data_IF_742498374885
#
_entry.id   IF_742498374885
#
_cell.length_a   1.000
_cell.length_b   1.000
_cell.length_c   1.000
_cell.angle_alpha   90.00
_cell.angle_beta   90.00
_cell.angle_gamma   90.00
#
_symmetry.space_group_name_H-M   'P 1'
#
loop_
_entity.id
_entity.type
_entity.pdbx_description
1 polymer ?
#
# COMPACT_ATOMS: atom_id res chain seq x y z
N UNK A 1 5.30 -4.60 -27.98
CA UNK A 1 5.28 -5.22 -26.77
C UNK A 1 4.56 -4.04 -25.50
N UNK A 2 3.24 -4.39 -25.18
CA UNK A 2 3.11 -3.43 -24.28
C UNK A 2 3.97 -3.39 -22.81
N UNK A 3 4.30 -1.98 -22.12
CA UNK A 3 4.92 -2.17 -21.25
C UNK A 3 4.12 -3.36 -20.13
N UNK A 4 4.81 -3.62 -19.09
CA UNK A 4 4.59 -4.68 -18.27
C UNK A 4 3.57 -3.85 -17.25
N UNK A 5 2.48 -4.32 -17.43
CA UNK A 5 1.31 -3.46 -16.12
C UNK A 5 1.78 -3.03 -14.83
N UNK A 6 1.59 -1.80 -14.44
CA UNK A 6 2.36 -1.74 -13.23
C UNK A 6 1.61 -2.37 -12.14
N UNK A 7 2.69 -2.80 -10.57
CA UNK A 7 2.11 -2.71 -9.91
C UNK A 7 0.69 -2.07 -8.69
N UNK A 8 0.10 -2.35 -8.59
CA UNK A 8 -1.17 -1.32 -8.17
C UNK A 8 -0.98 -1.78 -6.89
N UNK A 9 -1.10 -0.26 -6.30
CA UNK A 9 -1.13 -0.31 -4.59
C UNK A 9 -2.02 0.95 -4.07
N UNK A 10 -2.66 0.24 -3.15
CA UNK A 10 -3.60 1.09 -2.10
C UNK A 10 -3.34 1.70 -1.46
N UNK A 11 -3.16 2.82 -1.24
CA UNK A 11 -2.87 3.64 0.02
C UNK A 11 -4.03 4.37 1.30
N UNK A 12 -3.74 3.46 2.52
CA UNK A 12 -4.64 4.00 3.13
C UNK A 12 -3.77 5.30 4.37
N UNK A 13 -3.91 6.64 3.81
CA UNK A 13 -3.59 7.25 4.29
C UNK A 13 -4.17 8.87 4.64
N UNK A 14 -4.19 9.84 5.60
CA UNK A 14 -4.61 10.87 5.39
C UNK A 14 -4.00 11.94 4.94
N UNK A 15 -2.66 11.73 4.79
CA UNK A 15 -1.70 12.49 4.50
C UNK A 15 -1.10 12.75 2.65
N UNK A 16 -2.61 13.29 2.00
CA UNK A 16 -2.11 13.37 0.15
C UNK A 16 -0.46 13.74 0.02
N UNK A 17 0.65 14.70 0.73
CA UNK A 17 0.98 15.39 0.36
C UNK A 17 2.65 13.71 0.07
N UNK A 18 2.35 13.19 1.35
CA UNK A 18 3.45 11.97 1.43
C UNK A 18 3.29 10.40 0.49
N UNK A 19 1.57 10.80 0.16
CA UNK A 19 1.60 9.47 -0.65
C UNK A 19 1.95 9.84 -1.64
N UNK A 20 1.38 11.12 -2.45
CA UNK A 20 2.41 12.17 -3.53
C UNK A 20 3.66 12.22 -3.97
N UNK A 21 4.16 12.46 -2.54
CA UNK A 21 5.78 11.77 -3.01
C UNK A 21 6.21 10.06 -2.51
N UNK A 22 5.74 9.32 -2.25
CA UNK A 22 5.90 8.36 -2.28
C UNK A 22 5.35 7.56 -4.20
N UNK A 23 4.13 8.15 -4.46
CA UNK A 23 3.84 7.86 -6.32
C UNK A 23 5.10 8.34 -7.14
N UNK A 24 5.31 9.06 -6.98
CA UNK A 24 6.37 10.02 -7.84
C UNK A 24 7.79 9.52 -8.01
N UNK A 25 8.19 8.95 -6.41
CA UNK A 25 9.16 7.92 -6.49
C UNK A 25 9.14 6.67 -6.59
N UNK A 26 7.72 5.79 -6.44
CA UNK A 26 7.67 4.38 -6.68
C UNK A 26 7.30 3.92 -8.59
N UNK A 27 6.66 5.04 -9.15
CA UNK A 27 6.27 4.85 -10.58
C UNK A 27 7.52 4.50 -11.30
N UNK A 28 8.39 5.25 -11.82
CA UNK A 28 9.59 4.59 -12.27
C UNK A 28 9.77 3.43 -12.53
N UNK A 29 9.74 2.58 -11.25
CA UNK A 29 10.47 1.58 -10.80
C UNK A 29 8.96 0.21 -10.93
N UNK A 30 8.38 0.85 -11.68
CA UNK A 30 6.87 -0.29 -12.01
C UNK A 30 5.57 -0.63 -11.37
N UNK A 31 5.45 0.55 -10.42
CA UNK A 31 4.57 0.93 -9.10
C UNK A 31 3.83 1.42 -9.38
N UNK A 32 2.29 1.93 -8.83
CA UNK A 32 1.78 2.73 -8.73
C UNK A 32 0.74 2.93 -7.91
N UNK A 33 0.27 3.83 -7.05
CA UNK A 33 -0.63 3.99 -6.08
C UNK A 33 -1.82 3.88 -7.29
N UNK A 34 -2.64 3.00 -7.34
CA UNK A 34 -4.25 3.03 -7.81
C UNK A 34 -5.32 3.92 -7.32
N UNK A 35 -5.22 3.98 -5.89
CA UNK A 35 -6.21 4.11 -4.73
C UNK A 35 -5.70 5.08 -3.20
N UNK A 36 -6.52 5.70 -3.17
CA UNK A 36 -6.09 6.55 -1.24
C UNK A 36 -7.72 6.38 -0.64
N UNK A 37 -7.84 5.40 0.56
CA UNK A 37 -8.59 5.28 1.25
C UNK A 37 -7.92 6.18 2.42
N UNK A 38 -9.13 7.27 2.32
CA UNK A 38 -9.11 7.89 3.93
C UNK A 38 -10.30 7.52 4.03
N UNK A 39 -9.92 6.57 5.44
CA UNK A 39 -11.27 5.82 6.52
C UNK A 39 -10.77 6.68 7.98
N UNK A 40 -11.38 7.26 8.28
CA UNK A 40 -11.52 7.66 9.86
C UNK A 40 -12.67 7.67 10.32
N UNK A 41 -13.54 6.88 11.34
CA UNK A 41 -12.58 6.20 11.81
C UNK A 41 -12.47 4.95 10.68
N UNK A 42 -11.19 4.03 10.82
CA UNK A 42 -11.20 2.74 10.16
C UNK A 42 -12.04 1.93 10.24
N UNK A 43 -12.32 1.40 8.48
CA UNK A 43 -13.70 0.73 8.79
C UNK A 43 -12.70 -0.66 7.71
N UNK A 44 -13.36 -1.97 8.17
CA UNK A 44 -12.90 -3.14 7.57
C UNK A 44 -13.83 -3.03 5.84
N UNK A 45 -14.74 -3.16 6.25
CA UNK A 45 -15.63 -2.88 4.54
C UNK A 45 -15.69 -1.84 3.76
N UNK A 46 -15.09 -0.58 4.29
CA UNK A 46 -14.62 0.05 3.31
C UNK A 46 -13.28 -0.19 2.35
N UNK A 47 -12.79 -0.59 2.82
CA UNK A 47 -11.31 -1.13 2.37
C UNK A 47 -11.43 -2.67 1.93
N UNK A 48 -12.65 -3.41 2.30
CA UNK A 48 -12.89 -4.85 1.56
C UNK A 48 -13.47 -4.07 0.12
N UNK A 49 -14.38 -2.97 0.30
CA UNK A 49 -14.76 -2.35 -0.98
C UNK A 49 -14.07 -1.97 -2.00
N UNK A 50 -12.90 -1.17 -1.53
CA UNK A 50 -11.98 -0.47 -1.96
C UNK A 50 -11.08 -1.49 -3.07
N UNK A 51 -10.85 -2.17 -2.04
CA UNK A 51 -9.41 -3.64 -3.15
C UNK A 51 -10.70 -4.17 -3.85
N UNK A 52 -12.04 -4.64 -4.44
CA UNK A 52 -12.75 -4.93 -5.48
C UNK A 52 -13.29 -4.28 -6.33
N UNK A 53 -12.96 -2.94 -6.02
CA UNK A 53 -13.62 -1.82 -7.07
C UNK A 53 -12.66 -1.35 -8.12
N UNK A 54 -11.47 -1.34 -7.36
CA UNK A 54 -9.72 -0.69 -8.14
C UNK A 54 -9.66 -1.89 -8.81
N UNK A 55 -9.26 -1.22 -10.40
CA UNK A 55 -8.54 -1.73 -11.36
C UNK A 55 -7.06 -1.00 -12.39
N UNK A 56 -5.95 -1.00 -11.79
CA UNK A 56 -5.61 -2.77 -11.79
C UNK A 56 -5.80 -3.25 -10.41
N UNK A 57 -6.41 -4.35 -10.16
CA UNK A 57 -6.07 -5.12 -8.68
C UNK A 57 -4.96 -4.63 -7.81
N UNK A 58 -5.00 -4.09 -6.68
CA UNK A 58 -4.24 -4.04 -5.61
C UNK A 58 -3.75 -5.12 -5.18
N UNK A 59 -1.82 -5.14 -5.05
CA UNK A 59 -1.34 -6.25 -4.99
C UNK A 59 -0.32 -5.72 -3.78
N UNK A 60 -0.38 -4.73 -3.13
CA UNK A 60 -0.29 -4.25 -1.96
C UNK A 60 -0.89 -3.17 -1.15
N UNK A 61 -1.03 -3.41 -0.24
CA UNK A 61 -1.54 -1.77 0.77
C UNK A 61 -0.18 -1.40 1.31
N UNK A 62 -0.72 -0.13 1.20
CA UNK A 62 0.40 1.05 1.93
C UNK A 62 -0.20 1.85 2.95
N UNK A 63 0.14 1.89 4.42
CA UNK A 63 -0.68 2.14 5.92
C UNK A 63 0.15 3.11 6.17
N UNK A 64 -0.48 4.09 6.35
CA UNK A 64 0.37 5.76 6.64
C UNK A 64 0.38 5.73 8.33
N UNK A 65 1.29 6.29 9.21
CA UNK A 65 1.63 6.47 10.39
C UNK A 65 0.13 7.16 10.94
N UNK A 66 -0.79 7.51 11.03
CA UNK A 66 -2.31 7.57 11.71
C UNK A 66 -2.85 6.65 12.16
N UNK A 67 -3.25 5.67 11.65
CA UNK A 67 -3.43 4.18 12.12
C UNK A 67 -2.69 3.43 12.72
N UNK A 68 -3.84 2.64 13.72
CA UNK A 68 -3.11 2.24 15.03
C UNK A 68 -2.38 0.86 14.28
N UNK A 69 -1.84 -0.26 14.91
CA UNK A 69 -1.16 -1.74 14.80
C UNK A 69 -2.50 -2.37 15.33
N UNK A 70 -3.33 -2.04 15.87
CA UNK A 70 -4.70 -2.67 16.06
C UNK A 70 -5.42 -2.90 14.76
N UNK A 71 -5.43 -1.40 13.67
CA UNK A 71 -6.27 -1.03 12.36
C UNK A 71 -5.14 -1.30 11.06
N UNK A 72 -3.62 -1.77 11.71
CA UNK A 72 -2.95 -2.50 10.91
C UNK A 72 -3.12 -4.02 10.60
N UNK A 73 -3.43 -4.59 12.11
CA UNK A 73 -3.83 -5.86 11.63
C UNK A 73 -4.75 -6.31 11.25
N UNK A 74 -5.76 -5.73 11.37
CA UNK A 74 -7.65 -5.86 10.68
C UNK A 74 -7.10 -5.30 9.15
N UNK A 75 -6.13 -4.49 8.85
CA UNK A 75 -5.99 -4.33 7.45
C UNK A 75 -5.61 -5.64 6.59
N UNK A 76 -4.52 -6.51 7.58
CA UNK A 76 -4.25 -7.51 6.87
C UNK A 76 -4.70 -8.47 6.91
N UNK A 77 -5.74 -8.65 7.59
CA UNK A 77 -6.83 -9.97 7.43
C UNK A 77 -7.67 -9.27 6.52
N UNK A 78 -8.39 -8.43 6.32
CA UNK A 78 -9.07 -7.68 5.38
C UNK A 78 -8.54 -8.17 3.55
N UNK A 79 -7.05 -8.09 3.70
CA UNK A 79 -6.20 -8.48 2.54
C UNK A 79 -6.03 -9.26 2.28
N UNK A 80 -5.63 -10.23 3.03
CA UNK A 80 -4.97 -11.65 2.87
C UNK A 80 -6.40 -12.08 2.47
N UNK A 81 -7.81 -11.82 2.72
CA UNK A 81 -9.18 -13.13 2.29
C UNK A 81 -9.12 -12.60 1.09
N UNK A 82 -9.14 -10.74 0.90
CA UNK A 82 -9.37 -10.45 -0.41
C UNK A 82 -8.28 -10.84 -1.51
N UNK A 83 -7.03 -11.34 -1.38
CA UNK A 83 -5.88 -12.26 -2.36
C UNK A 83 -6.52 -13.50 -2.60
N UNK A 84 -7.28 -14.03 -1.48
CA UNK A 84 -7.90 -15.45 -1.68
C UNK A 84 -9.19 -15.67 -2.78
N UNK A 85 -9.64 -14.61 -2.04
CA UNK A 85 -10.86 -14.74 -3.27
C UNK A 85 -11.00 -14.29 -5.01
N UNK A 86 -9.75 -13.51 -4.81
CA UNK A 86 -9.44 -13.06 -5.96
C UNK A 86 -8.47 -13.71 -7.16
N UNK A 87 -7.62 -15.34 -6.13
CA UNK A 87 -6.50 -15.86 -6.68
C UNK A 87 -5.21 -15.20 -7.06
N UNK A 88 -5.23 -13.98 -6.27
CA UNK A 88 -3.43 -13.68 -6.31
C UNK A 88 -2.75 -13.95 -5.28
N UNK A 89 -1.63 -14.85 -5.78
CA UNK A 89 -0.86 -15.10 -4.90
C UNK A 89 0.04 -14.71 -4.13
N UNK A 90 0.38 -13.70 -4.23
CA UNK A 90 1.40 -12.58 -3.94
C UNK A 90 0.89 -11.30 -3.41
N UNK A 91 0.65 -10.79 -2.23
CA UNK A 91 0.61 -9.23 -2.05
C UNK A 91 1.16 -9.25 -0.42
N UNK A 92 1.56 -8.01 -0.39
CA UNK A 92 2.15 -7.39 0.70
C UNK A 92 1.20 -5.59 1.22
N UNK A 93 1.45 -5.80 2.76
CA UNK A 93 1.00 -4.70 3.45
C UNK A 93 2.18 -4.10 4.54
N UNK A 94 2.25 -3.27 3.91
CA UNK A 94 3.60 -2.21 4.07
C UNK A 94 2.95 -0.63 5.49
N UNK A 95 3.32 -1.18 6.72
CA UNK A 95 2.87 -0.24 7.44
C UNK A 95 4.13 0.54 7.81
N UNK A 96 4.11 2.24 7.35
CA UNK A 96 5.02 3.12 7.92
C UNK A 96 4.44 3.81 8.99
N UNK A 97 5.41 2.96 10.21
CA UNK A 97 5.09 3.39 11.71
C UNK A 97 5.80 4.75 11.90
N UNK A 98 5.82 5.03 13.15
CA UNK A 98 6.55 6.27 14.16
C UNK A 98 7.99 5.80 13.87
N UNK A 99 7.92 5.01 13.84
CA UNK A 99 10.06 4.27 14.31
C UNK A 99 10.21 4.83 12.78
N UNK A 100 9.57 3.96 11.87
CA UNK A 100 9.90 4.48 10.48
C UNK A 100 10.03 5.57 10.20
N UNK A 101 9.16 6.58 10.34
CA UNK A 101 9.12 8.30 10.46
C UNK A 101 10.52 8.86 11.09
N UNK A 102 10.94 8.36 12.23
CA UNK A 102 11.69 8.84 13.14
C UNK A 102 13.12 8.49 12.45
N UNK A 103 13.19 6.90 11.46
CA UNK A 103 14.55 6.36 11.59
C UNK A 103 15.06 7.18 9.99
N UNK A 104 13.68 7.21 9.01
CA UNK A 104 14.54 7.73 7.73
C UNK A 104 14.10 9.45 7.19
N UNK A 105 12.67 9.95 8.44
CA UNK A 105 12.53 10.94 8.20
C UNK A 105 11.44 11.53 6.68
N UNK A 106 10.69 12.36 6.70
CA UNK A 106 9.58 12.61 6.12
C UNK A 106 10.36 12.37 4.33
N UNK A 107 11.37 12.84 4.04
CA UNK A 107 11.78 12.62 2.80
C UNK A 107 12.55 11.41 2.56
N UNK A 108 12.96 10.13 3.38
CA UNK A 108 13.27 9.30 3.60
C UNK A 108 12.29 7.96 3.02
N UNK A 109 10.87 7.97 3.55
CA UNK A 109 9.61 7.28 3.51
C UNK A 109 9.39 6.94 2.19
N UNK A 110 9.46 7.87 1.15
CA UNK A 110 9.12 7.44 -0.56
C UNK A 110 10.49 6.33 -0.68
N UNK A 111 11.66 6.56 -0.46
CA UNK A 111 12.75 5.93 -0.59
C UNK A 111 12.60 4.29 -0.22
N UNK A 112 11.89 4.43 1.37
CA UNK A 112 11.96 2.95 2.01
C UNK A 112 10.58 2.16 1.56
N UNK A 113 9.28 2.68 1.51
CA UNK A 113 8.51 2.17 0.80
C UNK A 113 8.45 1.47 -0.68
N UNK A 114 9.93 2.06 -1.23
CA UNK A 114 10.51 1.17 -2.41
C UNK A 114 11.05 0.45 -1.61
N UNK A 115 11.65 0.45 -1.13
CA UNK A 115 12.84 -0.79 -0.79
C UNK A 115 11.95 -2.14 -0.48
N UNK A 116 10.51 -1.80 0.15
CA UNK A 116 9.50 -3.00 0.99
C UNK A 116 9.27 -3.54 -0.63
N UNK A 117 8.63 -2.62 -0.96
CA UNK A 117 8.20 -3.20 -2.74
C UNK A 117 9.08 -3.82 -2.91
N UNK A 118 10.69 -3.82 -3.36
CA UNK A 118 11.16 -4.26 -3.95
C UNK A 118 11.39 -5.75 -3.25
N UNK A 119 11.69 -5.33 -2.12
CA UNK A 119 12.14 -6.64 -1.23
C UNK A 119 10.76 -7.74 -1.19
N UNK A 120 9.54 -7.19 -1.57
CA UNK A 120 8.75 -8.19 -1.40
C UNK A 120 8.46 -8.95 -3.08
N UNK A 121 8.49 -7.80 -4.06
CA UNK A 121 8.03 -8.50 -5.32
C UNK A 121 9.53 -9.07 -6.12
N UNK A 122 10.87 -8.43 -5.91
CA UNK A 122 11.69 -9.26 -6.73
C UNK A 122 12.17 -10.53 -5.96
N UNK A 123 12.41 -10.41 -4.62
CA UNK A 123 13.25 -11.78 -4.16
C UNK A 123 12.28 -13.11 -4.12
N UNK A 124 10.90 -13.15 -4.95
CA UNK A 124 10.33 -14.34 -4.58
C UNK A 124 9.75 -14.57 -5.95
#
# INVERSE_FOLDING_TARGET
MSPPTPISILSLSQNRAIVRAIQEHIKPHGYNIGGILESDPFSKSELALALRVLEPRPAAVAIGRAYSEEETTDAREVFSEYLKEVGIEQGTVIKITSQVFEEVGKEGVPKWVLEQLEEFFNKN
#
